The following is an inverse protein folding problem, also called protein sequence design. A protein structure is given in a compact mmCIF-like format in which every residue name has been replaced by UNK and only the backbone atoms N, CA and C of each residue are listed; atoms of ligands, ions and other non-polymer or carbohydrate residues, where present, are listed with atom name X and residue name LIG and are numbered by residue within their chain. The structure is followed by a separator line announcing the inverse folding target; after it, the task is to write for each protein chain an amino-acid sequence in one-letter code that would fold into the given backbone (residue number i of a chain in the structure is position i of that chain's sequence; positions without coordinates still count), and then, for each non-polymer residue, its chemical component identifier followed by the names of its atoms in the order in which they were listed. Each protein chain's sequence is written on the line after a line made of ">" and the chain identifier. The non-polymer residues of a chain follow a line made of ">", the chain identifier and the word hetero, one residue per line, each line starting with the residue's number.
data_IF_344411642966
#
_entry.id   IF_344411642966
#
_cell.length_a   1.000
_cell.length_b   1.000
_cell.length_c   1.000
_cell.angle_alpha   90.00
_cell.angle_beta   90.00
_cell.angle_gamma   90.00
#
_symmetry.space_group_name_H-M   'P 1'
#
loop_
_entity.id
_entity.type
_entity.pdbx_description
1 polymer ?
#
# COMPACT_ATOMS: atom_id res chain seq x y z
N UNK A 1 12.22 16.89 0.92
CA UNK A 1 11.00 16.67 1.44
C UNK A 1 10.00 17.59 1.33
N UNK A 2 9.41 16.83 -0.14
CA UNK A 2 8.13 17.35 0.23
C UNK A 2 7.02 15.86 0.23
N UNK A 3 5.89 16.65 1.15
CA UNK A 3 4.42 15.95 1.40
C UNK A 3 3.59 16.51 0.83
N UNK A 4 2.52 15.84 -0.01
CA UNK A 4 1.12 16.56 -0.31
C UNK A 4 0.19 17.61 1.29
N UNK A 5 0.90 16.73 2.05
CA UNK A 5 0.16 17.57 3.24
C UNK A 5 0.85 18.63 3.46
N UNK A 6 1.94 19.36 3.06
CA UNK A 6 2.77 20.42 3.54
C UNK A 6 2.22 21.36 2.13
N UNK A 7 1.46 21.52 0.79
CA UNK A 7 0.83 22.04 -0.13
C UNK A 7 -0.54 21.88 0.18
N UNK A 8 -1.04 20.85 0.99
CA UNK A 8 -2.35 20.95 1.54
C UNK A 8 -2.64 21.64 2.94
N UNK A 9 -1.47 21.68 3.71
CA UNK A 9 -1.54 22.97 4.96
C UNK A 9 -1.51 24.28 4.23
N UNK A 10 -0.65 24.46 3.48
CA UNK A 10 -0.27 26.09 2.83
C UNK A 10 -1.83 26.10 1.99
N UNK A 11 -2.47 25.11 1.56
CA UNK A 11 -4.07 25.99 0.62
C UNK A 11 -4.92 25.70 1.82
N UNK A 12 -5.05 24.92 3.28
CA UNK A 12 -5.95 25.15 4.76
C UNK A 12 -5.57 26.56 5.19
N UNK A 13 -4.08 26.87 5.04
CA UNK A 13 -3.48 28.16 6.03
C UNK A 13 -4.01 29.12 5.09
N UNK A 14 -3.93 29.34 3.63
CA UNK A 14 -4.29 30.68 2.81
C UNK A 14 -5.85 30.57 2.84
N UNK A 15 -6.61 29.66 3.39
CA UNK A 15 -8.07 29.43 3.26
C UNK A 15 -8.58 29.67 4.39
N UNK A 16 -8.22 29.48 5.78
CA UNK A 16 -8.49 29.80 7.04
C UNK A 16 -9.00 28.72 7.74
N UNK A 17 -9.08 28.99 9.07
CA UNK A 17 -9.90 27.85 9.93
C UNK A 17 -11.45 27.82 9.62
N UNK A 18 -11.73 26.56 9.89
CA UNK A 18 -13.37 26.15 9.55
C UNK A 18 -14.05 26.33 11.21
N UNK A 19 -13.96 27.47 11.86
CA UNK A 19 -14.31 27.72 13.62
C UNK A 19 -15.22 27.34 13.64
N UNK A 20 -16.76 26.91 12.70
CA UNK A 20 -17.78 26.23 13.00
C UNK A 20 -18.30 24.68 12.43
N UNK A 21 -17.08 24.13 11.69
CA UNK A 21 -17.05 22.87 11.61
C UNK A 21 -18.37 22.29 10.29
N UNK A 22 -18.56 23.03 9.33
CA UNK A 22 -19.15 23.40 8.55
C UNK A 22 -18.55 22.68 7.12
N UNK A 23 -16.91 22.52 7.54
CA UNK A 23 -16.53 21.64 6.08
C UNK A 23 -16.12 23.32 5.04
N UNK A 24 -16.23 24.16 5.20
CA UNK A 24 -15.79 25.11 4.46
C UNK A 24 -15.07 26.14 5.44
N UNK A 25 -13.83 26.37 4.80
CA UNK A 25 -13.05 27.48 5.16
C UNK A 25 -13.23 28.75 5.46
N UNK A 26 -13.42 29.97 6.61
CA UNK A 26 -13.59 31.16 6.98
C UNK A 26 -13.30 32.22 6.19
N UNK A 27 -12.23 31.96 6.08
CA UNK A 27 -11.46 33.55 5.21
C UNK A 27 -12.11 33.08 3.71
N UNK A 28 -12.46 31.68 3.08
CA UNK A 28 -13.28 31.35 1.80
C UNK A 28 -14.77 32.51 1.65
N UNK A 29 -15.32 31.66 2.31
CA UNK A 29 -16.47 32.53 2.47
C UNK A 29 -16.64 34.01 2.62
N UNK A 30 -15.61 34.59 3.61
CA UNK A 30 -15.75 35.94 3.81
C UNK A 30 -14.97 36.77 2.64
N UNK A 31 -14.14 35.99 1.66
CA UNK A 31 -13.40 36.58 0.32
C UNK A 31 -14.44 36.16 -0.67
N UNK A 32 -15.51 35.41 -0.75
CA UNK A 32 -16.85 35.42 -1.56
C UNK A 32 -18.06 35.96 -0.88
N UNK A 33 -18.31 36.45 0.37
CA UNK A 33 -18.91 37.47 0.88
C UNK A 33 -18.90 38.79 -0.18
N UNK A 34 -17.61 38.96 0.05
CA UNK A 34 -16.91 40.04 -0.18
C UNK A 34 -16.74 40.97 -1.83
N UNK A 35 -16.44 39.80 -2.42
CA UNK A 35 -16.81 39.77 -4.26
C UNK A 35 -18.86 39.87 -4.32
N UNK A 36 -19.29 39.17 -3.50
CA UNK A 36 -20.63 39.56 -3.60
C UNK A 36 -20.81 41.05 -3.42
N UNK A 37 -20.30 41.02 -2.36
CA UNK A 37 -20.51 42.98 -1.77
C UNK A 37 -19.72 43.74 -2.83
N UNK A 38 -19.35 43.49 -3.73
CA UNK A 38 -18.31 44.22 -5.03
C UNK A 38 -19.39 43.73 -5.94
N UNK A 39 -20.64 43.18 -5.97
CA UNK A 39 -21.51 42.90 -7.11
C UNK A 39 -21.42 41.68 -7.97
N UNK A 40 -20.68 40.81 -7.90
CA UNK A 40 -19.86 39.43 -8.45
C UNK A 40 -21.34 38.99 -8.37
N UNK A 41 -21.91 38.13 -9.48
CA UNK A 41 -22.78 37.09 -8.65
C UNK A 41 -22.08 35.64 -7.90
N UNK A 42 -22.69 34.94 -7.12
CA UNK A 42 -21.71 34.35 -6.06
C UNK A 42 -21.33 32.85 -7.03
N UNK A 43 -21.53 32.41 -8.15
CA UNK A 43 -20.61 31.50 -8.94
C UNK A 43 -19.48 32.04 -9.28
N UNK A 44 -19.10 33.37 -9.85
CA UNK A 44 -18.18 34.32 -10.24
C UNK A 44 -17.14 34.58 -8.90
N UNK A 45 -18.20 34.98 -7.86
CA UNK A 45 -17.31 35.12 -6.31
C UNK A 45 -16.62 34.11 -6.04
N UNK A 46 -17.06 32.81 -6.19
CA UNK A 46 -16.66 32.05 -5.98
C UNK A 46 -15.40 31.41 -5.83
N UNK A 47 -15.69 31.52 -7.80
CA UNK A 47 -13.77 31.09 -8.43
C UNK A 47 -13.03 32.09 -8.14
N UNK A 48 -13.30 33.27 -8.38
CA UNK A 48 -12.63 34.35 -7.62
C UNK A 48 -11.72 33.94 -5.93
N UNK A 49 -12.52 33.93 -5.30
CA UNK A 49 -11.94 33.46 -3.70
C UNK A 49 -11.07 32.68 -3.68
N UNK A 50 -11.27 31.25 -4.71
CA UNK A 50 -10.80 30.27 -4.88
C UNK A 50 -9.17 30.23 -5.63
N UNK A 51 -9.81 31.47 -6.61
CA UNK A 51 -8.14 32.07 -7.21
C UNK A 51 -7.12 32.43 -5.91
N UNK A 52 -7.43 33.54 -5.21
CA UNK A 52 -7.23 34.44 -4.01
C UNK A 52 -6.38 33.65 -3.18
N UNK A 53 -7.14 32.17 -2.92
CA UNK A 53 -6.21 31.36 -2.13
C UNK A 53 -5.56 30.46 -2.58
N UNK A 54 -5.67 29.53 -3.73
CA UNK A 54 -4.88 29.21 -4.09
C UNK A 54 -3.36 29.91 -4.74
N UNK A 55 -3.72 30.89 -5.00
CA UNK A 55 -2.09 31.48 -5.52
C UNK A 55 -1.65 32.03 -4.34
N UNK A 56 -2.22 32.41 -3.13
CA UNK A 56 -1.66 32.69 -1.32
C UNK A 56 -1.17 31.59 -1.04
N UNK A 57 -1.29 30.78 -1.26
CA UNK A 57 -0.95 29.25 -0.81
C UNK A 57 0.21 28.78 -1.61
N UNK A 58 0.32 28.87 -3.21
CA UNK A 58 1.66 28.63 -4.22
C UNK A 58 2.36 29.43 -3.88
N UNK A 59 2.21 30.96 -3.89
CA UNK A 59 3.38 31.95 -3.61
C UNK A 59 3.80 31.52 -2.08
N UNK A 60 3.22 31.39 -1.13
CA UNK A 60 3.49 30.90 0.11
C UNK A 60 4.96 29.70 0.53
N UNK A 61 4.14 29.02 -0.71
CA UNK A 61 4.77 27.38 -0.65
C UNK A 61 5.91 27.35 -1.26
N UNK A 62 6.12 28.00 -2.75
CA UNK A 62 7.49 28.40 -3.30
C UNK A 62 8.28 28.91 -2.87
N UNK A 63 7.95 30.01 -1.58
CA UNK A 63 8.81 30.69 -1.45
C UNK A 63 9.75 30.01 -0.12
N UNK A 64 9.20 28.45 0.00
CA UNK A 64 10.14 27.63 0.99
C UNK A 64 11.04 27.09 0.39
N UNK A 65 11.43 27.09 -0.67
CA UNK A 65 12.01 26.18 -1.95
C UNK A 65 12.70 27.78 -2.76
N UNK A 66 12.73 28.76 -1.95
CA UNK A 66 13.58 29.92 -2.53
C UNK A 66 12.92 30.47 -3.65
N UNK A 67 11.79 30.35 -4.26
CA UNK A 67 11.59 31.05 -5.41
C UNK A 67 10.75 32.31 -4.39
N UNK A 68 11.48 33.33 -5.78
CA UNK A 68 10.85 35.18 -5.90
C UNK A 68 9.46 35.06 -5.91
N UNK A 69 8.39 35.99 -5.27
CA UNK A 69 7.12 36.33 -5.21
C UNK A 69 6.87 36.60 -6.58
N UNK A 70 7.76 37.58 -7.35
CA UNK A 70 7.02 38.02 -8.53
C UNK A 70 6.92 36.75 -10.12
N UNK A 71 8.06 35.89 -9.61
CA UNK A 71 8.31 34.46 -10.45
C UNK A 71 7.02 33.13 -9.91
N UNK A 72 6.31 33.35 -8.52
CA UNK A 72 5.96 32.33 -7.82
C UNK A 72 4.53 33.20 -8.20
N UNK A 73 4.02 34.22 -8.44
CA UNK A 73 2.41 34.68 -8.70
C UNK A 73 2.48 34.30 -10.04
N UNK A 74 3.45 34.35 -10.70
CA UNK A 74 3.41 34.28 -12.39
C UNK A 74 3.35 32.59 -12.65
N UNK A 75 3.70 31.53 -12.38
CA UNK A 75 3.46 30.30 -12.18
C UNK A 75 2.26 30.14 -11.43
N UNK A 76 1.66 30.53 -10.75
CA UNK A 76 0.57 30.25 -9.72
C UNK A 76 -0.66 30.37 -10.69
N UNK A 77 -0.58 31.25 -11.95
CA UNK A 77 -1.76 31.67 -12.08
C UNK A 77 -2.19 29.35 -13.50
N UNK A 78 -1.59 28.61 -13.71
CA UNK A 78 -0.97 27.19 -13.84
C UNK A 78 -2.42 26.99 -12.97
N UNK A 79 -2.08 26.63 -11.94
CA UNK A 79 -2.49 26.03 -10.84
C UNK A 79 -3.50 26.72 -10.17
N UNK A 80 -4.24 28.17 -10.27
CA UNK A 80 -5.36 28.82 -10.50
C UNK A 80 -6.52 28.32 -11.39
N UNK A 81 -5.67 28.42 -12.57
CA UNK A 81 -6.78 27.53 -13.92
C UNK A 81 -6.92 26.31 -13.46
N UNK A 82 -6.35 25.57 -13.40
CA UNK A 82 -6.84 24.13 -12.84
C UNK A 82 -7.68 23.77 -11.88
N UNK A 83 -7.33 24.69 -10.59
CA UNK A 83 -7.97 24.65 -9.70
C UNK A 83 -9.73 25.36 -9.74
N UNK A 84 -9.86 26.14 -10.38
CA UNK A 84 -10.85 26.97 -11.19
C UNK A 84 -11.75 26.33 -11.67
N UNK A 85 -11.24 24.99 -13.14
CA UNK A 85 -11.46 23.99 -13.92
C UNK A 85 -11.83 23.07 -12.98
N UNK A 86 -11.53 22.53 -12.03
CA UNK A 86 -11.98 21.30 -11.45
C UNK A 86 -13.10 21.46 -10.17
N UNK A 87 -12.81 22.86 -9.98
CA UNK A 87 -14.11 22.65 -9.09
C UNK A 87 -15.82 23.33 -9.86
N UNK A 88 -15.39 23.73 -11.19
CA UNK A 88 -16.96 23.83 -12.36
C UNK A 88 -17.25 22.93 -12.18
N UNK A 89 -15.95 21.64 -12.82
CA UNK A 89 -16.45 20.02 -13.14
C UNK A 89 -17.02 19.32 -12.16
N UNK A 90 -16.37 19.43 -10.91
CA UNK A 90 -17.09 18.80 -9.85
C UNK A 90 -18.58 19.38 -9.15
N UNK A 91 -18.95 20.61 -9.29
CA UNK A 91 -20.17 21.63 -9.30
C UNK A 91 -21.18 20.69 -10.05
N UNK A 92 -20.76 20.74 -11.62
CA UNK A 92 -21.59 19.92 -12.83
C UNK A 92 -22.22 18.75 -12.47
N UNK A 93 -21.08 17.79 -11.55
CA UNK A 93 -21.07 16.63 -11.43
C UNK A 93 -21.93 16.37 -10.13
N UNK A 94 -22.67 17.56 -9.35
CA UNK A 94 -23.67 17.92 -8.15
C UNK A 94 -22.59 17.14 -7.19
N UNK A 95 -21.63 17.49 -6.78
CA UNK A 95 -20.64 17.05 -5.81
C UNK A 95 -20.61 17.58 -4.70
N UNK A 96 -21.35 17.40 -3.58
CA UNK A 96 -21.52 17.77 -2.17
C UNK A 96 -19.75 18.39 -1.50
N UNK A 97 -18.61 17.71 -2.04
CA UNK A 97 -17.12 17.89 -1.32
C UNK A 97 -16.61 18.63 -1.99
N UNK A 98 -17.34 19.21 -3.23
CA UNK A 98 -16.07 20.08 -4.58
C UNK A 98 -15.19 20.67 -4.30
N UNK A 99 -15.22 21.57 -3.31
CA UNK A 99 -14.34 22.56 -3.03
C UNK A 99 -13.25 21.50 -2.22
N UNK A 100 -13.11 20.52 -1.21
CA UNK A 100 -12.37 19.86 -0.43
C UNK A 100 -11.60 19.48 -1.87
N UNK A 101 -12.43 18.32 -2.72
CA UNK A 101 -12.20 17.67 -3.70
C UNK A 101 -10.75 18.83 -4.76
N UNK A 102 -11.13 19.61 -4.61
CA UNK A 102 -11.01 20.52 -5.69
C UNK A 102 -9.07 20.85 -4.91
N UNK A 103 -9.40 21.06 -4.01
CA UNK A 103 -7.86 21.55 -2.75
C UNK A 103 -7.12 20.16 -3.17
N UNK A 104 -7.69 18.73 -2.89
CA UNK A 104 -6.75 17.99 -2.88
C UNK A 104 -6.10 17.86 -4.24
N UNK A 105 -7.23 17.81 -5.04
CA UNK A 105 -6.76 18.20 -6.37
C UNK A 105 -5.06 19.04 -7.02
N UNK A 106 -5.32 20.14 -6.24
CA UNK A 106 -4.69 21.46 -7.04
C UNK A 106 -3.45 21.05 -5.75
N UNK A 107 -3.26 20.37 -5.07
CA UNK A 107 -1.78 20.03 -4.53
C UNK A 107 -0.71 19.39 -5.45
N UNK A 108 -0.86 18.56 -5.52
CA UNK A 108 -0.45 17.79 -6.42
C UNK A 108 -0.22 18.60 -8.47
N UNK A 109 -0.48 19.40 -8.65
CA UNK A 109 -0.45 20.20 -9.65
C UNK A 109 0.21 21.68 -9.18
N UNK A 110 0.44 22.01 -7.80
CA UNK A 110 1.07 23.02 -7.39
C UNK A 110 2.63 22.06 -7.59
N UNK A 111 2.72 20.76 -7.00
CA UNK A 111 4.32 20.23 -6.91
C UNK A 111 4.97 20.18 -8.42
N UNK A 112 3.61 19.70 -9.34
CA UNK A 112 4.35 19.70 -10.85
C UNK A 112 5.25 20.88 -11.54
N UNK A 113 4.19 22.09 -11.18
CA UNK A 113 4.00 23.53 -11.78
C UNK A 113 6.19 23.67 -11.14
N UNK A 114 6.51 23.84 -9.31
CA UNK A 114 7.78 23.83 -9.32
C UNK A 114 8.44 23.02 -10.00
N UNK A 115 8.49 21.64 -10.16
CA UNK A 115 9.36 20.65 -10.70
C UNK A 115 9.14 21.59 -12.39
N UNK A 116 8.18 21.61 -12.73
CA UNK A 116 8.94 22.49 -14.26
C UNK A 116 9.59 24.10 -14.08
N UNK A 117 9.31 24.82 -12.68
CA UNK A 117 10.93 25.56 -12.69
C UNK A 117 12.02 25.02 -12.89
N UNK A 118 12.36 23.61 -12.72
CA UNK A 118 13.84 23.41 -12.55
C UNK A 118 14.02 23.10 -10.95
N UNK A 119 12.78 22.93 -10.09
CA UNK A 119 13.02 23.21 -8.88
C UNK A 119 12.71 21.49 -8.30
N UNK A 120 14.02 20.90 -7.88
CA UNK A 120 14.08 19.65 -6.92
C UNK A 120 13.05 19.46 -5.61
N UNK A 121 11.94 19.20 -6.34
CA UNK A 121 10.59 18.62 -5.31
C UNK A 121 11.32 17.42 -4.35
N UNK A 122 12.33 17.41 -3.57
CA UNK A 122 12.29 15.92 -3.30
C UNK A 122 11.41 15.57 -2.53
N UNK A 123 10.36 14.13 -2.92
CA UNK A 123 9.87 14.04 -1.89
C UNK A 123 9.67 12.37 -2.25
N UNK A 124 11.71 12.06 -1.88
CA UNK A 124 12.09 10.86 -2.11
C UNK A 124 12.07 9.93 -1.03
N UNK A 125 10.55 10.28 0.02
CA UNK A 125 10.23 8.96 0.70
C UNK A 125 8.65 8.74 -0.04
N UNK A 126 7.98 8.86 -1.13
CA UNK A 126 7.03 8.71 -1.67
C UNK A 126 6.68 8.54 -3.06
N UNK A 127 8.06 8.26 -3.72
CA UNK A 127 7.70 8.21 -5.38
C UNK A 127 8.77 6.67 -5.26
N UNK A 128 7.57 5.55 -5.97
CA UNK A 128 8.35 4.75 -6.35
C UNK A 128 8.78 4.64 -7.31
N UNK A 129 10.25 4.36 -7.37
CA UNK A 129 11.34 4.14 -8.16
C UNK A 129 11.42 2.81 -8.55
N UNK A 130 11.06 2.18 -9.61
CA UNK A 130 11.65 0.86 -10.08
C UNK A 130 12.42 0.34 -9.91
N UNK A 131 13.68 1.18 -10.33
CA UNK A 131 15.22 1.56 -10.80
C UNK A 131 15.87 1.76 -9.19
N UNK A 132 15.15 2.75 -8.21
CA UNK A 132 15.75 2.38 -6.68
C UNK A 132 16.39 1.44 -6.17
N UNK A 133 17.71 0.91 -5.68
CA UNK A 133 17.97 0.20 -5.10
C UNK A 133 18.23 0.60 -3.66
N UNK A 134 17.75 1.88 -3.72
CA UNK A 134 17.47 2.05 -2.01
C UNK A 134 16.14 1.72 -1.53
N UNK A 135 16.56 0.51 -1.00
CA UNK A 135 14.87 -0.38 -0.17
C UNK A 135 14.32 0.94 0.96
N UNK A 136 13.17 0.81 1.10
CA UNK A 136 12.26 1.19 2.12
C UNK A 136 12.66 0.30 3.84
N UNK A 137 13.69 -0.63 3.73
CA UNK A 137 14.55 -0.96 4.45
C UNK A 137 15.35 -0.44 5.27
N UNK A 138 15.15 0.04 6.64
CA UNK A 138 16.01 0.98 7.48
C UNK A 138 17.74 0.48 7.81
N UNK A 139 17.26 -0.76 7.15
CA UNK A 139 18.21 -1.54 7.81
C UNK A 139 20.21 -1.68 6.82
N UNK A 140 21.20 -0.82 6.86
CA UNK A 140 22.31 -1.53 6.03
C UNK A 140 23.33 -2.64 5.84
N UNK A 141 23.77 -2.80 5.03
CA UNK A 141 24.08 -4.03 4.12
C UNK A 141 23.36 -5.26 4.72
N UNK A 142 21.76 -5.15 4.66
CA UNK A 142 20.77 -5.78 4.66
C UNK A 142 21.05 -7.90 4.29
N UNK A 143 21.83 -7.38 2.49
CA UNK A 143 22.03 -9.08 2.57
C UNK A 143 23.30 -9.32 2.73
N UNK A 144 24.29 -8.54 3.30
CA UNK A 144 25.48 -8.99 3.40
C UNK A 144 26.42 -8.79 2.74
N UNK A 145 26.46 -8.71 2.00
CA UNK A 145 27.56 -8.41 0.70
C UNK A 145 28.35 -7.27 0.50
N UNK A 146 28.28 -6.48 1.68
CA UNK A 146 29.38 -5.82 2.16
C UNK A 146 30.28 -6.66 3.59
N UNK A 147 29.94 -7.39 3.57
CA UNK A 147 30.67 -8.03 4.83
C UNK A 147 29.98 -7.90 6.03
N UNK A 148 31.11 -7.55 7.29
CA UNK A 148 30.55 -6.75 8.47
C UNK A 148 30.15 -5.93 8.56
N UNK A 149 30.20 -5.03 7.92
CA UNK A 149 29.78 -3.62 7.76
C UNK A 149 28.22 -3.13 8.45
N UNK A 150 28.08 -2.39 9.11
CA UNK A 150 27.06 -1.88 9.51
C UNK A 150 26.90 -2.91 10.71
N UNK A 151 26.85 -4.62 10.53
CA UNK A 151 26.58 -4.75 11.89
C UNK A 151 27.28 -4.88 13.00
N UNK A 152 26.72 -4.58 14.25
CA UNK A 152 27.13 -4.81 15.90
C UNK A 152 27.21 -6.46 15.92
N UNK A 153 27.97 -6.81 17.16
CA UNK A 153 27.86 -8.18 17.73
C UNK A 153 27.75 -8.29 19.16
N UNK A 154 27.65 -9.37 19.98
CA UNK A 154 27.80 -9.43 21.16
C UNK A 154 27.52 -10.40 21.65
N UNK A 155 28.66 -11.95 22.53
CA UNK A 155 29.30 -10.49 23.29
C UNK A 155 30.51 -10.62 22.43
N UNK A 156 30.69 -11.32 20.90
CA UNK A 156 31.89 -11.29 20.45
C UNK A 156 32.11 -11.55 19.54
N UNK A 157 32.92 -11.44 18.04
CA UNK A 157 32.68 -11.91 16.84
C UNK A 157 33.06 -13.26 16.47
N UNK A 158 33.44 -14.12 17.61
CA UNK A 158 34.22 -15.21 17.12
C UNK A 158 33.39 -16.43 16.58
N UNK A 159 31.92 -16.91 16.99
CA UNK A 159 31.05 -17.62 16.97
C UNK A 159 29.77 -17.31 15.23
N UNK A 160 31.06 -16.70 14.81
CA UNK A 160 30.52 -16.42 13.34
C UNK A 160 31.29 -16.34 11.99
N UNK A 161 30.15 -16.13 10.85
CA UNK A 161 31.53 -16.33 9.24
C UNK A 161 30.61 -15.59 7.99
N UNK A 162 31.08 -14.81 7.60
CA UNK A 162 30.64 -14.83 6.60
C UNK A 162 30.50 -16.19 5.56
N UNK A 163 30.05 -16.63 4.42
CA UNK A 163 29.51 -17.62 3.43
C UNK A 163 29.34 -17.16 2.26
N UNK A 164 30.31 -16.91 1.26
CA UNK A 164 29.68 -16.85 -0.10
C UNK A 164 29.04 -17.95 -0.77
N UNK A 165 28.08 -17.72 -1.91
CA UNK A 165 27.55 -18.54 -2.92
C UNK A 165 28.99 -19.53 -3.19
N UNK A 166 28.34 -20.68 -3.79
CA UNK A 166 29.61 -21.52 -4.12
C UNK A 166 30.74 -21.90 -3.03
N UNK A 167 30.71 -21.62 -1.91
CA UNK A 167 31.48 -22.44 -0.40
C UNK A 167 31.00 -23.21 -0.46
N UNK A 168 31.99 -23.87 0.30
CA UNK A 168 31.59 -25.63 0.69
C UNK A 168 30.85 -25.45 2.22
N UNK A 169 30.00 -25.95 2.98
CA UNK A 169 28.91 -25.55 3.85
C UNK A 169 29.92 -26.26 4.76
N UNK A 170 29.68 -25.74 6.36
CA UNK A 170 30.63 -26.56 7.32
C UNK A 170 30.12 -27.97 7.46
N UNK A 171 31.21 -29.02 7.46
CA UNK A 171 30.93 -30.65 7.94
C UNK A 171 30.18 -31.33 6.39
N UNK A 172 30.22 -30.49 5.71
CA UNK A 172 29.57 -31.13 4.50
C UNK A 172 29.94 -31.25 2.82
N UNK A 173 30.02 -31.37 1.92
CA UNK A 173 30.65 -31.43 0.54
C UNK A 173 29.83 -30.64 -0.45
N UNK A 174 28.59 -30.14 -0.05
CA UNK A 174 27.63 -29.20 -0.73
C UNK A 174 28.16 -27.47 -0.56
N UNK A 175 27.47 -27.21 -1.32
CA UNK A 175 28.00 -25.76 -2.03
C UNK A 175 27.03 -24.88 -0.88
N UNK A 176 27.03 -23.71 -0.23
CA UNK A 176 26.17 -23.13 -0.24
C UNK A 176 25.82 -21.77 -1.11
N UNK A 177 24.16 -21.54 -1.46
CA UNK A 177 23.89 -20.56 -1.77
C UNK A 177 23.01 -19.46 -1.26
N UNK A 178 23.49 -18.50 -1.44
CA UNK A 178 22.74 -17.21 -0.78
C UNK A 178 21.27 -17.17 -0.88
N UNK A 179 20.62 -16.60 0.00
CA UNK A 179 18.93 -16.20 -0.41
C UNK A 179 18.85 -15.38 -1.65
N UNK A 180 19.45 -14.29 -2.04
CA UNK A 180 19.71 -12.59 -2.57
C UNK A 180 21.30 -12.60 -2.68
N UNK A 181 21.61 -12.38 -3.49
CA UNK A 181 23.63 -12.05 -4.04
C UNK A 181 24.18 -12.62 -3.40
N UNK A 182 25.19 -12.14 -2.97
CA UNK A 182 26.86 -13.70 -3.13
C UNK A 182 26.99 -14.36 -1.64
N UNK A 183 26.29 -13.68 -0.73
CA UNK A 183 26.98 -13.39 0.86
C UNK A 183 25.80 -13.84 1.58
N UNK A 184 25.94 -14.76 2.72
CA UNK A 184 24.90 -14.60 3.76
C UNK A 184 25.95 -14.49 5.30
N UNK A 185 25.38 -14.72 6.41
CA UNK A 185 26.02 -14.94 7.60
C UNK A 185 25.97 -15.85 8.54
N UNK A 186 26.38 -16.87 8.64
CA UNK A 186 26.93 -18.05 10.04
C UNK A 186 26.49 -17.52 11.03
N UNK A 187 25.58 -18.20 11.77
CA UNK A 187 25.79 -17.87 13.23
C UNK A 187 26.10 -19.43 13.85
N UNK A 188 27.06 -19.79 15.27
CA UNK A 188 26.68 -21.09 15.80
C UNK A 188 26.67 -20.24 17.29
N UNK A 189 27.10 -21.63 18.07
CA UNK A 189 26.89 -21.54 19.73
C UNK A 189 28.15 -20.75 19.91
N UNK A 190 28.41 -20.39 21.03
CA UNK A 190 29.45 -19.67 21.91
C UNK A 190 30.38 -20.97 22.40
N UNK A 191 29.54 -21.79 22.81
CA UNK A 191 30.44 -22.68 23.26
C UNK A 191 31.16 -22.75 24.94
N UNK A 192 31.26 -21.29 25.06
CA UNK A 192 31.95 -20.18 26.61
C UNK A 192 30.85 -19.42 27.15
N UNK A 193 30.26 -19.47 28.09
CA UNK A 193 29.20 -18.77 28.68
C UNK A 193 28.55 -19.87 30.07
N UNK A 194 27.86 -20.41 29.65
CA UNK A 194 27.43 -21.13 30.68
C UNK A 194 26.05 -22.06 30.37
N UNK A 195 25.16 -21.00 31.29
CA UNK A 195 23.54 -21.38 30.46
C UNK A 195 23.03 -19.99 29.91
N UNK A 196 21.84 -20.63 28.88
CA UNK A 196 21.33 -19.45 28.10
C UNK A 196 22.29 -18.51 27.44
N UNK A 197 23.67 -19.22 26.60
CA UNK A 197 24.48 -17.94 26.31
C UNK A 197 23.81 -17.21 24.75
N UNK A 198 23.63 -16.30 24.58
CA UNK A 198 23.12 -15.62 23.25
C UNK A 198 24.50 -15.01 22.29
N UNK A 199 24.19 -15.41 21.72
CA UNK A 199 25.33 -15.21 20.51
C UNK A 199 24.79 -13.96 19.41
N UNK A 200 25.15 -12.50 19.17
CA UNK A 200 23.91 -11.61 18.83
C UNK A 200 24.49 -10.93 17.58
N UNK A 201 23.59 -10.64 16.44
CA UNK A 201 24.54 -9.64 15.33
C UNK A 201 23.40 -8.40 14.96
N UNK A 202 23.38 -7.44 15.07
CA UNK A 202 22.31 -6.26 15.10
C UNK A 202 22.65 -4.87 14.49
N UNK A 203 21.59 -4.20 14.12
CA UNK A 203 21.90 -3.39 14.43
C UNK A 203 21.40 -2.05 15.26
N UNK A 204 21.88 -1.48 15.76
CA UNK A 204 21.48 -0.03 17.37
C UNK A 204 20.92 1.04 16.35
N UNK A 205 19.86 1.60 16.83
CA UNK A 205 19.38 2.52 16.34
C UNK A 205 18.64 3.85 17.79
N UNK A 206 19.68 5.30 17.87
CA UNK A 206 19.76 5.80 18.64
C UNK A 206 18.81 7.76 18.94
N UNK A 207 17.42 6.83 19.62
CA UNK A 207 16.45 8.18 19.79
C UNK A 207 15.87 8.26 18.45
N UNK A 208 16.32 7.78 17.95
CA UNK A 208 15.36 8.27 15.98
C UNK A 208 14.16 7.39 15.75
N UNK A 209 13.92 6.38 16.21
CA UNK A 209 12.74 5.20 16.38
C UNK A 209 11.67 5.97 17.93
N UNK A 210 10.76 6.88 17.28
CA UNK A 210 10.17 7.38 18.49
C UNK A 210 9.14 6.57 19.37
N UNK A 211 8.18 7.00 20.49
CA UNK A 211 7.55 5.93 21.41
C UNK A 211 6.51 5.62 20.59
N UNK A 212 5.61 4.56 20.53
CA UNK A 212 4.85 3.83 19.70
C UNK A 212 5.14 3.83 17.75
N UNK A 213 6.22 4.07 18.05
CA UNK A 213 6.75 3.92 16.17
C UNK A 213 6.40 2.47 15.87
N UNK A 214 5.42 2.05 15.21
CA UNK A 214 4.83 1.07 14.64
C UNK A 214 6.64 0.13 13.60
N UNK A 215 6.95 -0.85 13.47
CA UNK A 215 7.72 -1.60 12.43
C UNK A 215 7.64 -2.88 12.61
N UNK A 216 8.08 -3.52 11.04
CA UNK A 216 8.36 -4.80 10.91
C UNK A 216 9.68 -5.26 10.67
N UNK A 217 10.27 -6.27 10.72
CA UNK A 217 11.63 -6.79 10.66
C UNK A 217 11.28 -8.10 10.44
N UNK A 218 12.23 -8.43 9.35
CA UNK A 218 11.87 -9.91 8.44
C UNK A 218 13.36 -10.23 8.23
N UNK A 219 13.87 -11.34 8.47
CA UNK A 219 14.88 -12.02 7.45
C UNK A 219 14.49 -13.20 7.28
N UNK A 220 16.10 -14.07 5.92
CA UNK A 220 15.82 -15.30 5.68
C UNK A 220 16.71 -16.12 6.62
N UNK A 221 16.24 -17.62 6.67
CA UNK A 221 16.96 -18.33 8.02
C UNK A 221 17.19 -19.68 6.72
N UNK A 222 18.14 -20.17 7.14
CA UNK A 222 18.55 -21.18 6.82
C UNK A 222 19.69 -22.38 7.44
N UNK A 223 19.12 -23.72 8.13
CA UNK A 223 20.15 -24.50 8.25
C UNK A 223 20.60 -25.87 7.69
N UNK A 224 21.76 -26.06 8.17
CA UNK A 224 22.47 -27.16 7.11
C UNK A 224 21.32 -28.74 7.77
N UNK A 225 21.82 -29.89 7.50
CA UNK A 225 21.62 -31.24 8.07
C UNK A 225 22.79 -31.40 9.19
N UNK A 226 23.90 -30.98 8.75
CA UNK A 226 25.35 -31.30 8.88
C UNK A 226 25.64 -30.45 10.01
N UNK A 227 24.73 -29.65 10.29
CA UNK A 227 25.37 -28.61 11.07
C UNK A 227 23.76 -27.74 11.87
N UNK A 228 22.86 -28.59 11.76
CA UNK A 228 21.53 -27.98 12.15
C UNK A 228 21.52 -27.85 13.58
N UNK A 229 20.56 -26.52 13.35
CA UNK A 229 19.94 -25.23 14.68
C UNK A 229 19.33 -26.39 15.42
N UNK A 230 18.60 -27.60 15.22
CA UNK A 230 17.53 -28.68 15.77
C UNK A 230 17.96 -29.17 16.51
N UNK A 231 19.75 -29.53 16.71
CA UNK A 231 20.77 -30.10 17.50
C UNK A 231 20.25 -29.74 19.19
N UNK A 232 19.82 -30.61 19.72
CA UNK A 232 19.29 -30.37 21.32
C UNK A 232 18.30 -29.53 21.29
N UNK A 233 18.79 -28.21 22.30
CA UNK A 233 18.41 -27.01 22.74
C UNK A 233 18.41 -26.05 22.13
N UNK A 234 19.03 -25.46 21.36
CA UNK A 234 19.60 -24.79 20.29
C UNK A 234 18.79 -24.19 19.66
N UNK A 235 18.15 -22.64 19.91
CA UNK A 235 17.34 -22.28 18.86
C UNK A 235 18.27 -21.00 18.06
N UNK A 236 16.90 -20.11 17.14
CA UNK A 236 17.31 -18.66 16.68
C UNK A 236 16.37 -17.81 16.98
N UNK A 237 17.02 -16.56 17.09
CA UNK A 237 15.81 -15.70 17.99
C UNK A 237 15.80 -14.71 16.72
N UNK A 238 15.00 -14.02 15.97
CA UNK A 238 14.63 -12.81 15.31
C UNK A 238 14.54 -11.55 15.91
N UNK A 239 14.58 -10.48 16.69
CA UNK A 239 14.46 -9.47 17.61
C UNK A 239 14.35 -8.02 17.13
N UNK A 240 13.66 -7.42 18.18
CA UNK A 240 13.75 -5.81 18.19
C UNK A 240 13.56 -5.59 19.94
N UNK A 241 15.35 -5.34 20.44
CA UNK A 241 15.54 -5.62 21.65
C UNK A 241 15.15 -3.51 22.45
N UNK A 242 15.14 -3.70 22.80
CA UNK A 242 15.03 -2.09 23.89
C UNK A 242 15.68 -1.69 24.92
N UNK A 243 15.73 -0.67 25.27
CA UNK A 243 16.66 -0.13 26.20
C UNK A 243 16.12 1.23 26.20
N UNK A 244 16.17 1.38 27.71
CA UNK A 244 16.12 3.10 28.61
C UNK A 244 17.41 3.76 28.35
N UNK A 245 17.42 5.01 28.36
CA UNK A 245 19.28 6.02 28.53
C UNK A 245 19.82 4.94 29.46
N UNK A 246 20.89 5.15 29.33
CA UNK A 246 21.95 3.90 30.10
C UNK A 246 21.91 2.58 29.76
N UNK A 247 21.44 1.90 29.26
CA UNK A 247 21.33 0.52 28.55
C UNK A 247 20.41 -0.16 29.34
N UNK A 248 19.26 0.51 30.46
CA UNK A 248 18.34 -0.48 31.45
C UNK A 248 17.74 -1.28 30.54
N UNK A 249 17.34 -2.61 30.73
CA UNK A 249 16.41 -3.19 29.81
C UNK A 249 14.89 -2.67 30.06
N UNK A 250 14.30 -2.63 28.88
CA UNK A 250 13.01 -2.25 28.38
C UNK A 250 12.18 -3.57 28.15
N UNK A 251 12.56 -4.45 27.10
CA UNK A 251 12.23 -5.00 26.90
C UNK A 251 12.73 -6.01 25.77
N UNK A 252 11.51 -7.08 24.67
CA UNK A 252 12.01 -7.53 23.36
C UNK A 252 10.67 -7.55 23.04
N UNK A 253 10.61 -7.17 21.60
CA UNK A 253 9.55 -8.30 20.56
C UNK A 253 10.43 -9.07 19.59
N UNK A 254 10.25 -10.29 19.72
CA UNK A 254 11.14 -11.56 19.06
C UNK A 254 9.98 -12.82 18.22
N UNK A 255 10.36 -13.70 17.37
CA UNK A 255 10.03 -14.70 17.08
C UNK A 255 11.44 -15.35 17.01
N UNK A 256 10.61 -16.53 17.97
CA UNK A 256 12.17 -18.38 18.04
C UNK A 256 11.54 -19.04 16.76
N UNK A 257 12.88 -19.49 16.28
CA UNK A 257 12.64 -20.19 15.02
C UNK A 257 13.52 -21.34 15.00
N UNK A 258 13.24 -22.55 14.70
CA UNK A 258 13.60 -24.11 14.53
C UNK A 258 12.82 -24.04 12.96
N UNK A 259 13.81 -24.63 12.00
CA UNK A 259 13.42 -24.56 10.59
C UNK A 259 13.63 -26.07 9.89
N UNK A 260 12.68 -26.47 8.97
CA UNK A 260 13.31 -28.27 8.20
C UNK A 260 14.94 -27.43 7.73
N UNK A 261 15.69 -28.45 8.12
CA UNK A 261 17.36 -28.46 7.43
C UNK A 261 17.40 -28.27 6.05
N UNK A 262 17.92 -27.99 5.35
CA UNK A 262 18.32 -27.80 3.97
C UNK A 262 17.08 -26.95 3.14
N UNK A 263 16.69 -26.19 3.96
CA UNK A 263 15.68 -25.04 3.04
C UNK A 263 16.02 -23.74 3.81
N UNK A 264 15.28 -22.42 3.27
CA UNK A 264 15.10 -21.42 3.49
C UNK A 264 14.00 -20.76 3.93
N UNK A 265 13.39 -20.31 5.09
CA UNK A 265 12.41 -20.12 6.09
C UNK A 265 12.21 -18.86 6.05
N UNK A 266 11.13 -17.78 5.53
CA UNK A 266 11.13 -16.45 6.10
C UNK A 266 10.77 -16.42 7.71
N UNK A 267 11.03 -15.72 8.35
CA UNK A 267 11.46 -15.42 9.90
C UNK A 267 10.57 -13.35 9.78
N UNK A 268 9.95 -13.08 10.27
CA UNK A 268 8.84 -11.85 10.51
C UNK A 268 8.33 -11.54 12.22
N UNK A 269 8.77 -10.53 12.70
CA UNK A 269 8.22 -10.26 13.45
C UNK A 269 7.88 -8.56 13.50
N UNK A 270 6.32 -8.17 14.02
CA UNK A 270 6.24 -6.59 13.95
C UNK A 270 6.29 -6.43 15.68
N UNK A 271 6.59 -5.37 15.16
CA UNK A 271 6.97 -4.71 16.84
C UNK A 271 6.44 -3.16 17.15
N UNK A 272 6.49 -2.77 18.42
CA UNK A 272 6.07 -1.03 19.18
C UNK A 272 7.22 -0.87 19.75
N UNK A 273 7.65 0.10 19.44
CA UNK A 273 8.44 1.03 20.66
C UNK A 273 7.86 1.27 21.25
N UNK A 274 8.17 1.13 22.92
CA UNK A 274 7.51 1.07 24.11
C UNK A 274 7.95 2.71 24.54
N UNK A 275 6.76 3.14 25.49
CA UNK A 275 6.90 4.64 25.55
C UNK A 275 8.48 4.71 26.73
N UNK A 276 8.81 6.03 26.52
CA UNK A 276 10.61 6.04 26.75
C UNK A 276 11.59 5.47 26.58
N UNK A 277 11.78 4.59 25.52
CA UNK A 277 12.53 3.64 25.25
C UNK A 277 13.47 4.92 24.59
N UNK A 278 15.49 4.69 24.48
CA UNK A 278 15.52 5.49 23.75
C UNK A 278 17.02 4.56 22.90
N UNK A 279 17.24 3.37 22.72
CA UNK A 279 17.67 2.53 22.38
C UNK A 279 16.78 1.36 21.59
N UNK A 280 16.74 1.32 20.60
CA UNK A 280 16.41 -0.04 19.95
C UNK A 280 17.66 -1.27 19.22
N UNK A 281 17.46 -2.02 19.40
CA UNK A 281 18.69 -2.82 18.73
C UNK A 281 17.60 -3.69 17.97
N UNK A 282 17.66 -4.17 16.32
CA UNK A 282 17.25 -4.83 15.39
C UNK A 282 18.31 -6.21 15.09
N UNK A 283 18.05 -7.10 14.95
CA UNK A 283 18.94 -8.47 14.69
C UNK A 283 18.91 -9.86 14.82
N UNK A 284 19.16 -10.93 14.74
CA UNK A 284 19.55 -11.93 14.74
C UNK A 284 20.29 -12.62 16.05
N UNK A 285 19.98 -13.48 16.98
CA UNK A 285 20.99 -14.18 17.85
C UNK A 285 20.75 -15.55 17.70
N UNK A 286 21.80 -16.43 17.91
CA UNK A 286 21.59 -17.67 18.38
C UNK A 286 21.81 -17.71 20.37
N UNK A 287 20.56 -18.76 20.33
CA UNK A 287 20.45 -19.13 21.44
C UNK A 287 20.94 -20.53 21.84
N UNK A 288 22.30 -20.54 22.64
CA UNK A 288 22.71 -21.95 23.23
C UNK A 288 22.39 -22.39 24.83
N UNK A 289 21.54 -22.51 25.01
CA UNK A 289 20.87 -23.44 26.46
C UNK A 289 21.69 -23.55 27.31
N UNK A 290 22.91 -24.96 26.61
CA UNK A 290 23.95 -25.56 27.68
C UNK A 290 24.89 -25.60 26.35
N UNK A 291 26.55 -26.11 26.92
CA UNK A 291 27.43 -26.26 26.08
C UNK A 291 26.91 -27.13 25.22
N UNK A 292 26.53 -27.98 25.35
CA UNK A 292 26.04 -29.47 25.00
C UNK A 292 25.28 -29.52 23.67
N UNK A 293 24.50 -27.96 23.67
CA UNK A 293 23.37 -27.70 22.65
C UNK A 293 24.19 -27.10 21.19
N UNK A 294 23.76 -27.88 20.21
CA UNK A 294 24.41 -27.57 19.38
C UNK A 294 24.08 -26.79 18.15
N UNK A 295 24.68 -26.64 16.90
CA UNK A 295 23.94 -26.19 15.72
C UNK A 295 24.29 -24.68 15.04
N UNK A 296 24.12 -24.41 14.19
CA UNK A 296 23.88 -23.13 13.37
C UNK A 296 22.64 -22.40 12.63
N UNK A 297 23.10 -21.60 12.16
CA UNK A 297 22.27 -21.03 10.67
C UNK A 297 22.56 -20.35 10.30
N UNK A 298 22.14 -19.51 9.29
CA UNK A 298 22.79 -19.27 7.95
C UNK A 298 21.42 -17.50 7.93
N UNK A 299 21.64 -16.96 7.81
CA UNK A 299 21.05 -15.51 7.66
C UNK A 299 21.22 -14.57 6.46
N UNK A 300 19.98 -14.44 5.77
CA UNK A 300 20.41 -13.68 4.59
C UNK A 300 19.25 -12.37 4.59
N UNK A 301 18.72 -11.65 4.10
CA UNK A 301 18.00 -10.61 2.94
C UNK A 301 17.59 -9.87 4.25
N UNK A 302 17.73 -9.29 5.43
CA UNK A 302 17.28 -8.72 6.40
C UNK A 302 16.51 -7.74 6.30
N UNK A 303 15.18 -7.26 6.59
CA UNK A 303 14.47 -6.07 6.39
C UNK A 303 13.78 -5.37 8.19
N UNK A 304 13.79 -4.54 7.87
CA UNK A 304 12.98 -3.43 8.82
C UNK A 304 12.23 -2.37 7.87
N UNK A 305 10.83 -2.37 7.66
CA UNK A 305 10.19 -1.42 7.37
C UNK A 305 9.36 -0.71 8.81
N UNK A 306 9.44 0.52 8.89
CA UNK A 306 8.65 1.54 9.46
C UNK A 306 7.12 1.49 9.02
N UNK A 307 6.19 1.16 10.07
CA UNK A 307 4.95 1.20 9.61
C UNK A 307 4.52 2.73 10.23
N UNK A 308 4.12 3.42 8.83
CA UNK A 308 3.49 5.23 8.99
C UNK A 308 2.04 4.37 9.25
N UNK A 309 1.13 5.26 10.50
CA UNK A 309 -0.13 4.80 11.00
C UNK A 309 -0.87 5.82 9.80
N UNK A 310 -1.00 5.24 8.59
CA UNK A 310 -2.17 6.04 8.11
C UNK A 310 -3.65 5.83 8.47
N UNK A 311 -4.36 7.30 8.43
CA UNK A 311 -5.73 6.44 8.81
C UNK A 311 -6.70 6.46 7.63
N UNK A 312 -6.04 5.97 6.43
CA UNK A 312 -6.83 5.29 5.36
C UNK A 312 -5.83 4.44 4.61
N UNK A 313 -4.97 3.46 5.48
CA UNK A 313 -4.14 2.78 4.43
C UNK A 313 -5.58 1.58 3.28
N UNK A 314 -4.97 1.68 2.68
CA UNK A 314 -5.35 0.37 1.24
C UNK A 314 -4.65 -0.40 0.84
N UNK A 315 -5.42 -1.52 0.87
CA UNK A 315 -4.52 -3.10 0.50
C UNK A 315 -5.18 -3.08 -0.63
N UNK A 316 -3.69 -2.95 -1.64
CA UNK A 316 -3.74 -3.19 -3.35
C UNK A 316 -3.02 -4.57 -3.50
N UNK A 317 -3.53 -5.06 -4.25
CA UNK A 317 -2.98 -6.49 -4.62
C UNK A 317 -3.13 -6.33 -6.29
N UNK A 318 -1.15 -5.87 -6.83
CA UNK A 318 -1.25 -6.33 -8.53
C UNK A 318 -1.15 -7.45 -8.55
N UNK A 319 -2.13 -8.10 -9.36
CA UNK A 319 -1.26 -9.80 -10.13
C UNK A 319 -1.07 -9.11 -11.50
N UNK A 320 0.08 -8.77 -12.19
CA UNK A 320 0.20 -8.41 -13.54
C UNK A 320 -0.29 -9.58 -14.24
N UNK A 321 -0.63 -8.83 -15.92
CA UNK A 321 -1.74 -9.55 -16.69
C UNK A 321 -1.87 -11.00 -17.13
N UNK A 322 -1.84 -11.92 -16.04
CA UNK A 322 -1.77 -12.97 -16.72
C UNK A 322 -2.65 -13.63 -15.29
N UNK A 323 -3.53 -14.43 -15.62
CA UNK A 323 -5.12 -15.15 -15.24
C UNK A 323 -4.07 -16.28 -14.56
N UNK A 324 -4.52 -16.23 -12.75
CA UNK A 324 -4.02 -17.00 -11.95
C UNK A 324 -4.65 -17.97 -12.30
N UNK A 325 -4.27 -19.57 -12.93
CA UNK A 325 -4.42 -21.25 -13.06
C UNK A 325 -5.41 -21.58 -11.85
N UNK A 326 -6.36 -21.55 -11.56
CA UNK A 326 -6.82 -22.66 -10.10
C UNK A 326 -5.68 -23.81 -10.23
N UNK A 327 -5.49 -23.67 -8.72
CA UNK A 327 -5.02 -24.52 -7.63
C UNK A 327 -3.18 -24.48 -7.69
N UNK A 328 -2.74 -23.35 -7.49
CA UNK A 328 -1.30 -23.28 -7.39
C UNK A 328 -0.93 -21.75 -5.43
N UNK A 329 -0.38 -22.79 -5.14
CA UNK A 329 -0.04 -22.15 -3.90
C UNK A 329 1.24 -20.50 -4.38
N UNK A 330 0.86 -19.60 -4.34
CA UNK A 330 2.25 -19.13 -4.25
C UNK A 330 2.42 -17.57 -3.50
N UNK A 331 3.63 -18.00 -3.07
CA UNK A 331 4.41 -16.71 -1.58
C UNK A 331 3.76 -15.54 -2.33
N UNK A 332 2.92 -14.72 -1.33
CA UNK A 332 2.24 -13.67 -1.28
C UNK A 332 3.41 -12.40 -0.73
N UNK A 333 3.53 -11.90 -1.58
CA UNK A 333 4.72 -10.86 -1.24
C UNK A 333 3.65 -9.63 -0.46
N UNK A 334 3.61 -9.38 0.30
CA UNK A 334 2.86 -8.13 0.85
C UNK A 334 3.89 -6.96 0.65
N UNK A 335 3.60 -6.24 0.01
CA UNK A 335 4.17 -4.59 -0.42
C UNK A 335 3.41 -4.02 -0.02
N UNK A 336 3.50 -3.06 0.46
CA UNK A 336 2.65 -1.82 1.29
C UNK A 336 3.77 -0.49 -0.07
N UNK A 337 2.95 -0.68 -1.27
CA UNK A 337 2.57 0.36 -2.03
C UNK A 337 1.86 1.60 -1.80
N UNK A 338 2.64 2.65 -2.20
CA UNK A 338 2.18 4.44 -2.23
C UNK A 338 1.63 3.97 -3.66
N UNK A 339 0.36 3.91 -3.37
CA UNK A 339 -0.99 4.49 -4.94
C UNK A 339 -0.71 6.12 -4.98
N UNK A 340 0.43 6.12 -5.05
CA UNK A 340 0.38 8.35 -5.17
C UNK A 340 -0.44 8.82 -6.26
N UNK A 341 -1.81 8.42 -6.27
CA UNK A 341 -3.23 8.50 -6.85
C UNK A 341 -4.24 8.34 -6.01
N UNK A 342 -4.38 9.45 -5.00
CA UNK A 342 -6.12 9.44 -5.01
C UNK A 342 -6.77 10.83 -6.22
N UNK A 343 -6.60 9.44 -7.64
CA UNK A 343 -7.62 9.99 -8.39
C UNK A 343 -8.39 8.67 -8.35
N UNK A 344 -9.65 9.47 -8.50
CA UNK A 344 -10.55 8.10 -9.04
C UNK A 344 -9.92 7.96 -10.62
N UNK A 345 -8.76 7.21 -11.15
CA UNK A 345 -8.86 6.69 -12.18
C UNK A 345 -9.51 5.52 -11.93
N UNK A 346 -11.10 5.70 -12.18
CA UNK A 346 -11.29 4.86 -13.17
C UNK A 346 -10.63 4.27 -14.13
N UNK A 347 -9.37 3.59 -14.10
CA UNK A 347 -9.64 2.55 -15.06
C UNK A 347 -10.39 1.93 -15.25
N UNK A 348 -12.12 2.55 -16.48
CA UNK A 348 -13.04 1.79 -16.88
C UNK A 348 -12.13 0.60 -17.62
N UNK A 349 -11.62 -0.32 -16.99
CA UNK A 349 -11.52 -1.16 -17.33
C UNK A 349 -12.71 -1.82 -18.73
N UNK A 350 -12.89 -1.05 -19.50
CA UNK A 350 -14.14 -1.61 -20.10
C UNK A 350 -13.93 -2.86 -20.78
N UNK A 351 -14.58 -3.78 -20.72
CA UNK A 351 -14.83 -4.78 -21.15
C UNK A 351 -14.01 -4.73 -22.92
N UNK A 352 -13.00 -5.74 -23.28
CA UNK A 352 -13.09 -5.64 -24.44
C UNK A 352 -14.27 -6.60 -25.42
N UNK A 353 -15.28 -6.67 -25.06
CA UNK A 353 -16.09 -7.28 -25.93
C UNK A 353 -17.43 -7.65 -24.66
N UNK A 354 -18.38 -7.73 -25.56
CA UNK A 354 -19.79 -8.46 -25.24
C UNK A 354 -19.80 -9.56 -24.44
N UNK A 355 -20.07 -9.64 -23.01
CA UNK A 355 -20.14 -11.09 -22.26
C UNK A 355 -21.46 -10.89 -21.49
N UNK A 356 -21.70 -12.64 -21.07
CA UNK A 356 -23.25 -12.63 -20.17
C UNK A 356 -22.59 -13.95 -19.35
N UNK A 357 -22.91 -13.65 -18.18
CA UNK A 357 -21.73 -14.74 -16.86
C UNK A 357 -22.80 -15.49 -16.62
N UNK A 358 -22.74 -16.55 -15.97
CA UNK A 358 -23.47 -17.05 -15.61
C UNK A 358 -24.19 -16.47 -14.20
N UNK A 359 -25.57 -16.96 -13.88
CA UNK A 359 -26.42 -15.93 -12.96
C UNK A 359 -25.18 -16.20 -10.84
N UNK A 360 -25.40 -15.56 -9.78
CA UNK A 360 -25.36 -15.96 -8.91
C UNK A 360 -26.15 -15.84 -8.01
N UNK A 361 -26.55 -16.05 -6.78
CA UNK A 361 -26.21 -17.36 -6.52
C UNK A 361 -27.07 -18.60 -8.02
N UNK A 362 -26.48 -19.58 -8.50
CA UNK A 362 -27.69 -20.77 -9.36
C UNK A 362 -27.09 -22.60 -8.75
N UNK A 363 -28.31 -22.92 -7.69
CA UNK A 363 -29.20 -22.26 -8.10
C UNK A 363 -30.49 -21.20 -7.33
N UNK A 364 -30.86 -20.85 -8.00
CA UNK A 364 -31.44 -19.24 -7.17
C UNK A 364 -32.58 -19.45 -6.19
N UNK A 365 -33.02 -18.97 -5.25
CA UNK A 365 -33.97 -18.88 -4.12
C UNK A 365 -33.96 -17.52 -3.10
N UNK A 366 -35.02 -16.77 -3.65
CA UNK A 366 -35.87 -16.46 -4.86
C UNK A 366 -34.79 -15.52 -5.45
N UNK A 367 -33.91 -15.28 -5.43
CA UNK A 367 -33.52 -14.39 -6.19
C UNK A 367 -31.93 -14.21 -6.69
N UNK A 368 -31.04 -13.82 -8.02
CA UNK A 368 -29.95 -13.98 -8.33
C UNK A 368 -29.99 -12.57 -8.71
N UNK A 369 -28.81 -12.66 -9.45
CA UNK A 369 -28.23 -11.78 -9.65
C UNK A 369 -27.71 -12.22 -11.15
N UNK A 370 -27.82 -11.68 -12.32
CA UNK A 370 -27.58 -11.99 -13.66
C UNK A 370 -26.14 -10.72 -14.51
N UNK A 371 -24.89 -10.96 -14.21
CA UNK A 371 -23.95 -9.82 -14.40
C UNK A 371 -23.63 -9.78 -15.92
N UNK A 372 -23.65 -8.81 -16.48
CA UNK A 372 -23.32 -9.06 -18.18
C UNK A 372 -22.10 -7.88 -18.39
N UNK A 373 -21.24 -7.90 -19.27
CA UNK A 373 -20.21 -6.63 -19.98
C UNK A 373 -20.91 -6.11 -21.38
N UNK A 374 -20.46 -5.07 -21.36
CA UNK A 374 -20.72 -4.12 -22.70
C UNK A 374 -19.30 -3.35 -22.66
N UNK A 375 -19.01 -4.29 -24.10
CA UNK A 375 -17.28 -2.93 -24.76
C UNK A 375 -17.62 -2.06 -25.59
N UNK A 376 -19.09 -1.27 -25.26
CA UNK A 376 -19.71 0.04 -26.24
C UNK A 376 -21.18 0.30 -25.27
N UNK A 377 -21.26 1.59 -25.24
CA UNK A 377 -22.43 2.23 -25.08
C UNK A 377 -23.77 1.44 -26.20
N UNK A 378 -24.53 0.58 -25.31
CA UNK A 378 -25.66 0.27 -26.41
C UNK A 378 -26.92 0.09 -25.69
N UNK A 379 -27.66 0.29 -26.69
CA UNK A 379 -29.67 -0.02 -25.94
C UNK A 379 -29.34 -1.63 -26.23
N UNK A 380 -29.68 -2.11 -24.31
CA UNK A 380 -29.69 -3.07 -23.83
C UNK A 380 -30.91 -3.25 -23.44
N UNK A 381 -31.10 -4.73 -23.43
CA UNK A 381 -33.03 -5.56 -22.75
C UNK A 381 -32.65 -7.02 -22.02
N UNK A 382 -32.49 -6.89 -21.09
CA UNK A 382 -32.21 -7.89 -20.09
C UNK A 382 -33.57 -8.91 -20.08
N UNK A 383 -34.40 -9.54 -20.35
CA UNK A 383 -35.28 -10.37 -20.43
C UNK A 383 -34.80 -11.92 -19.35
N UNK A 384 -36.00 -12.75 -18.97
CA UNK A 384 -36.47 -13.60 -18.90
C UNK A 384 -37.14 -14.63 -19.02
N UNK A 385 -36.88 -15.83 -19.54
CA UNK A 385 -37.99 -16.72 -20.77
C UNK A 385 -38.36 -18.24 -19.97
N UNK A 386 -39.12 -18.68 -20.41
CA UNK A 386 -39.12 -20.45 -20.29
C UNK A 386 -38.93 -21.10 -21.29
N UNK A 387 -38.88 -22.48 -20.90
CA UNK A 387 -38.27 -23.20 -21.88
C UNK A 387 -39.69 -23.26 -23.36
N UNK A 388 -40.19 -22.94 -23.21
CA UNK A 388 -41.45 -22.44 -24.47
C UNK A 388 -41.03 -21.66 -25.12
N UNK A 389 -39.90 -20.84 -24.89
CA UNK A 389 -39.94 -19.02 -25.74
C UNK A 389 -40.46 -18.36 -25.46
N UNK A 390 -41.52 -18.45 -23.52
CA UNK A 390 -41.97 -17.41 -23.91
C UNK A 390 -41.49 -16.45 -22.80
N UNK A 391 -41.54 -15.15 -23.03
CA UNK A 391 -40.68 -13.84 -22.45
C UNK A 391 -41.82 -13.84 -21.17
N UNK A 392 -41.22 -14.00 -19.70
CA UNK A 392 -41.59 -13.70 -18.61
C UNK A 392 -41.85 -12.76 -18.58
N UNK A 393 -40.37 -12.12 -17.83
CA UNK A 393 -40.71 -10.82 -17.37
C UNK A 393 -39.44 -9.33 -18.57
N UNK A 394 -39.22 -8.68 -18.13
CA UNK A 394 -38.13 -8.14 -18.71
C UNK A 394 -37.89 -7.25 -17.25
N UNK A 395 -36.21 -7.30 -17.32
CA UNK A 395 -35.54 -7.28 -15.73
C UNK A 395 -35.14 -5.65 -16.03
N UNK A 396 -34.37 -5.06 -17.08
CA UNK A 396 -34.25 -4.07 -17.73
C UNK A 396 -34.36 -3.75 -19.05
N UNK A 397 -34.74 -2.16 -19.79
CA UNK A 397 -35.02 -1.95 -21.02
C UNK A 397 -33.94 -0.62 -20.73
N UNK A 398 -33.32 0.01 -21.83
CA UNK A 398 -32.53 0.89 -21.72
C UNK A 398 -31.23 1.40 -22.15
N UNK A 399 -30.68 2.44 -22.51
CA UNK A 399 -28.88 2.77 -22.58
C UNK A 399 -28.29 2.37 -21.57
N UNK A 400 -27.34 1.60 -21.52
CA UNK A 400 -26.41 1.68 -20.91
C UNK A 400 -25.07 2.01 -21.58
N UNK A 401 -23.86 2.54 -20.67
CA UNK A 401 -22.82 2.76 -21.07
C UNK A 401 -21.96 1.69 -21.20
N UNK A 402 -20.45 2.25 -21.81
CA UNK A 402 -19.41 0.46 -21.66
C UNK A 402 -19.43 0.76 -20.26
N UNK A 403 -19.32 -1.05 -20.02
CA UNK A 403 -18.94 -1.24 -18.53
C UNK A 403 -19.15 -2.62 -18.49
N UNK A 404 -19.19 -2.60 -16.53
CA UNK A 404 -20.19 -4.25 -16.29
C UNK A 404 -21.20 -3.79 -15.49
N UNK A 405 -22.12 -4.57 -15.99
CA UNK A 405 -23.23 -4.39 -15.36
C UNK A 405 -24.07 -5.48 -14.59
N UNK A 406 -25.13 -5.35 -13.81
CA UNK A 406 -25.29 -6.52 -12.81
C UNK A 406 -26.75 -5.60 -12.95
N UNK A 407 -27.65 -7.11 -13.25
CA UNK A 407 -29.28 -6.57 -13.09
C UNK A 407 -29.99 -7.63 -12.03
N UNK A 408 -30.54 -7.58 -11.17
CA UNK A 408 -31.28 -8.28 -9.83
C UNK A 408 -32.72 -8.84 -10.56
N UNK A 409 -32.52 -10.65 -10.51
CA UNK A 409 -34.05 -11.31 -10.62
C UNK A 409 -34.42 -11.59 -9.39
N UNK A 410 -35.70 -11.11 -8.90
CA UNK A 410 -36.06 -11.60 -7.66
C UNK A 410 -37.76 -12.77 -7.88
N UNK A 411 -37.10 -13.28 -8.96
CA UNK A 411 -38.03 -14.89 -9.28
C UNK A 411 -39.31 -14.52 -9.42
N UNK A 412 -39.81 -13.58 -9.90
CA UNK A 412 -41.21 -13.78 -10.36
C UNK A 412 -41.41 -12.93 -12.02
N UNK A 413 -42.65 -13.15 -12.31
CA UNK A 413 -42.75 -12.83 -13.49
C UNK A 413 -43.82 -11.22 -13.35
N UNK A 414 -43.90 -11.09 -14.84
CA UNK A 414 -44.00 -9.71 -14.94
C UNK A 414 -45.45 -9.04 -14.31
N UNK A 415 -45.81 -9.99 -14.06
CA UNK A 415 -47.26 -9.75 -12.71
C UNK A 415 -47.31 -9.52 -11.30
N UNK A 416 -46.06 -9.64 -11.20
CA UNK A 416 -45.53 -9.84 -10.04
C UNK A 416 -45.29 -11.20 -9.00
N UNK A 417 -45.83 -12.18 -9.60
CA UNK A 417 -46.53 -13.76 -9.47
C UNK A 417 -45.05 -14.12 -9.14
N UNK A 418 -44.82 -14.68 -7.98
CA UNK A 418 -43.63 -16.00 -7.97
C UNK A 418 -43.82 -17.03 -8.98
N UNK A 419 -42.37 -17.43 -9.47
CA UNK A 419 -42.50 -18.07 -10.66
C UNK A 419 -42.30 -19.59 -9.96
N UNK A 420 -42.71 -20.72 -10.58
CA UNK A 420 -43.05 -22.11 -9.69
C UNK A 420 -41.08 -22.62 -10.19
N UNK A 421 -40.57 -23.77 -9.12
CA UNK A 421 -39.01 -24.30 -9.42
C UNK A 421 -39.54 -24.85 -10.73
N UNK A 422 -38.39 -24.64 -11.32
CA UNK A 422 -38.02 -25.00 -12.92
C UNK A 422 -36.59 -24.32 -13.65
N UNK A 423 -36.23 -24.57 -14.64
CA UNK A 423 -35.16 -24.02 -15.61
C UNK A 423 -35.39 -22.53 -16.42
N UNK A 424 -34.93 -21.50 -16.27
CA UNK A 424 -35.08 -20.67 -17.13
C UNK A 424 -33.71 -20.10 -17.31
N UNK A 425 -34.43 -19.21 -18.70
CA UNK A 425 -33.40 -18.89 -19.61
C UNK A 425 -33.44 -17.24 -19.42
N UNK A 426 -32.30 -16.29 -19.39
CA UNK A 426 -32.16 -15.07 -19.29
C UNK A 426 -31.52 -15.43 -20.80
N UNK A 427 -31.71 -13.75 -21.22
CA UNK A 427 -31.60 -12.99 -22.81
C UNK A 427 -30.97 -11.98 -22.34
N UNK A 428 -29.68 -11.37 -22.81
CA UNK A 428 -29.11 -10.26 -23.06
C UNK A 428 -29.31 -9.73 -24.47
N UNK A 429 -29.87 -8.81 -24.68
CA UNK A 429 -29.52 -8.09 -25.84
C UNK A 429 -29.00 -7.20 -26.05
N UNK A 430 -27.80 -6.51 -26.45
CA UNK A 430 -26.95 -4.91 -26.51
C UNK A 430 -26.63 -4.58 -27.58
N UNK A 431 -27.54 -3.93 -28.40
CA UNK A 431 -27.02 -3.45 -30.26
C UNK A 431 -27.44 -4.30 -30.59
N UNK A 432 -26.29 -5.23 -31.89
CA UNK A 432 -26.10 -6.31 -32.43
C UNK A 432 -25.69 -7.45 -31.61
N UNK A 433 -25.52 -7.61 -30.30
CA UNK A 433 -25.49 -8.32 -29.37
C UNK A 433 -26.22 -9.53 -28.83
N UNK A 434 -26.12 -10.94 -28.94
CA UNK A 434 -27.09 -11.06 -28.30
C UNK A 434 -26.92 -12.35 -27.83
N UNK A 435 -26.85 -12.75 -25.94
CA UNK A 435 -26.30 -13.80 -25.79
C UNK A 435 -27.43 -14.64 -24.35
N UNK A 436 -27.18 -15.96 -24.31
CA UNK A 436 -28.20 -16.59 -23.36
C UNK A 436 -27.63 -17.74 -22.66
N UNK A 437 -28.15 -17.02 -21.13
CA UNK A 437 -27.81 -18.49 -20.11
C UNK A 437 -28.85 -19.11 -19.68
N UNK A 438 -29.09 -20.03 -19.06
CA UNK A 438 -29.61 -21.23 -18.31
C UNK A 438 -29.56 -20.80 -16.91
N UNK A 439 -30.84 -20.69 -15.98
CA UNK A 439 -30.88 -20.58 -14.37
C UNK A 439 -31.53 -21.29 -14.18
#
# INVERSE_FOLDING_TARGET
>A
TYNGLAALSAILTAAGDDADGDGIPDNLMALIVGYMGAGYPQDAATLMALADVIEGAFVAWAAYFGVDATTATAAAAAVVAYAQTTYAALVAQGDPDALMNTAMATTTVMGGVLNAMGIDIDDSDHDYDPTSTTSDNQLANSGFEDGFTSWEVYPHGNSQAMIGTGEVMYNTTETFVAFEGDSARKLWGLYEGGTNMENNVFQTYWGTLGAYTQFDVSAEIYTNSADDLNQGNGYGVLFAKYFYDGWAWAGMDSVHFRGAPDTWHHQSVSCTVPLGVAIVQVGVMHVQPSNDDHGSFYVDDFSMHINYPFPNGRLVFQIGNSCVPVFEYRDVFVSFANVGEAGVISEDILPEKFAVYDNYPNPFNPTTQISFDLAENSVTEVSVWNLLGQKITTLYTGDLNAGQHTVKFDGKDSNGSILPSGVYIYRVAAGNNVSTKKM
#
